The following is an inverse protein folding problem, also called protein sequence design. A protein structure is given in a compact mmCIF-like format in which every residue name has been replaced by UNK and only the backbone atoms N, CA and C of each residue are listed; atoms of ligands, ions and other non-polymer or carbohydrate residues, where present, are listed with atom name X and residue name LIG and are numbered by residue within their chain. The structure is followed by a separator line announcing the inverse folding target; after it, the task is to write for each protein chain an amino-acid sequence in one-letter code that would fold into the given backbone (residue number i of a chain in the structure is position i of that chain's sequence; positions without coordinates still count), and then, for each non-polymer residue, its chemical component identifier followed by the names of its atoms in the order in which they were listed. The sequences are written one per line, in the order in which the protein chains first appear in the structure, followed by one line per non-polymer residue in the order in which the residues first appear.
data_IF_846654517270
#
_entry.id   IF_846654517270
#
_cell.length_a   1.000
_cell.length_b   1.000
_cell.length_c   1.000
_cell.angle_alpha   90.00
_cell.angle_beta   90.00
_cell.angle_gamma   90.00
#
_symmetry.space_group_name_H-M   'P 1'
#
loop_
_entity.id
_entity.type
_entity.pdbx_description
1 polymer ?
#
# COMPACT_ATOMS: atom_id res chain seq x y z
N UNK A 1 13.08 6.21 -10.60
CA UNK A 1 11.77 6.26 -11.31
C UNK A 1 10.98 4.84 -10.38
N UNK A 2 9.83 4.70 -9.90
CA UNK A 2 9.36 3.56 -9.37
C UNK A 2 8.15 3.32 -10.11
N UNK A 3 8.30 2.12 -10.35
CA UNK A 3 6.69 1.70 -11.42
C UNK A 3 5.63 0.96 -10.36
N UNK A 4 4.28 1.45 -10.44
CA UNK A 4 3.40 0.42 -9.33
C UNK A 4 2.23 -0.17 -10.34
N UNK A 5 2.18 -1.53 -9.81
CA UNK A 5 1.09 -2.12 -10.77
C UNK A 5 -0.30 -2.09 -9.40
N UNK A 6 -1.39 -1.99 -9.92
CA UNK A 6 -2.70 -1.82 -9.34
C UNK A 6 -3.97 -2.17 -9.72
N UNK A 7 -4.20 -3.75 -9.76
CA UNK A 7 -4.97 -4.41 -10.69
C UNK A 7 -5.85 -4.22 -10.24
N UNK A 8 -6.63 -3.29 -9.22
CA UNK A 8 -7.80 -3.57 -9.04
C UNK A 8 -8.26 -2.00 -7.88
N UNK A 9 -7.69 -1.06 -8.88
CA UNK A 9 -7.86 0.61 -8.16
C UNK A 9 -8.80 0.86 -8.18
N UNK A 10 -9.54 1.88 -7.64
CA UNK A 10 -11.28 2.28 -6.63
C UNK A 10 -10.59 4.18 -7.07
N UNK A 11 -11.65 4.57 -7.27
CA UNK A 11 -12.68 5.98 -6.62
C UNK A 11 -12.93 5.93 -5.33
N UNK A 12 -12.25 5.91 -4.61
CA UNK A 12 -12.50 6.38 -2.99
C UNK A 12 -13.44 7.37 -2.90
N UNK A 13 -14.85 7.37 -2.34
CA UNK A 13 -15.33 8.51 -1.80
C UNK A 13 -15.69 8.61 -0.36
N UNK A 14 -15.78 9.83 0.07
CA UNK A 14 -15.45 10.07 1.88
C UNK A 14 -16.78 11.03 1.73
N UNK A 15 -17.90 10.61 2.54
CA UNK A 15 -19.36 11.47 2.55
C UNK A 15 -19.45 11.47 4.15
N UNK A 16 -19.64 12.54 4.46
CA UNK A 16 -19.90 12.94 5.90
C UNK A 16 -20.99 13.02 6.44
N UNK A 17 -21.36 12.37 7.53
CA UNK A 17 -22.89 12.61 7.85
C UNK A 17 -22.81 13.01 9.68
N UNK A 18 -24.25 12.90 9.88
CA UNK A 18 -24.20 13.39 10.97
C UNK A 18 -24.22 12.00 12.11
N UNK A 19 -25.06 11.05 11.78
CA UNK A 19 -24.79 10.07 11.85
C UNK A 19 -25.34 8.85 11.04
N UNK A 20 -24.83 7.57 11.35
CA UNK A 20 -25.41 6.69 10.16
C UNK A 20 -26.80 5.55 10.91
N UNK A 21 -28.10 5.70 10.78
CA UNK A 21 -28.71 5.00 10.70
C UNK A 21 -29.70 4.02 9.56
N UNK A 22 -29.64 3.55 10.13
CA UNK A 22 -29.93 1.83 9.23
C UNK A 22 -31.45 2.47 8.91
N UNK A 23 -31.68 2.02 7.34
CA UNK A 23 -32.76 2.04 7.19
C UNK A 23 -33.62 3.38 6.83
N UNK A 24 -32.50 4.78 7.10
CA UNK A 24 -32.97 6.08 7.25
C UNK A 24 -32.20 7.07 5.34
N UNK A 25 -32.78 7.81 5.08
CA UNK A 25 -32.18 8.44 4.12
C UNK A 25 -31.44 9.86 4.83
N UNK A 26 -30.12 9.74 4.73
CA UNK A 26 -29.40 10.64 5.47
C UNK A 26 -28.44 11.55 4.13
N UNK A 27 -28.45 12.66 5.11
CA UNK A 27 -28.01 13.67 4.03
C UNK A 27 -26.26 13.95 4.29
N UNK A 28 -25.63 14.54 3.13
CA UNK A 28 -24.44 14.43 3.05
C UNK A 28 -24.20 16.15 3.88
N UNK A 29 -23.04 16.40 4.23
CA UNK A 29 -22.78 18.09 4.92
C UNK A 29 -21.66 17.98 4.01
N UNK A 30 -20.75 16.78 3.72
CA UNK A 30 -19.61 17.08 2.97
C UNK A 30 -19.46 15.58 2.03
N UNK A 31 -18.74 16.08 1.18
CA UNK A 31 -18.36 14.90 0.09
C UNK A 31 -16.95 15.21 -0.02
N UNK A 32 -16.49 14.01 -0.37
CA UNK A 32 -14.60 13.97 -1.53
C UNK A 32 -14.70 12.70 -2.36
N UNK A 33 -13.76 13.19 -3.28
CA UNK A 33 -13.62 11.78 -4.08
C UNK A 33 -11.98 11.84 -4.41
N UNK A 34 -11.87 10.64 -4.40
CA UNK A 34 -9.80 10.41 -3.80
C UNK A 34 -9.54 9.48 -5.45
N UNK A 35 -8.44 9.46 -5.79
CA UNK A 35 -8.36 8.42 -6.37
C UNK A 35 -7.93 7.35 -5.39
N UNK A 36 -8.18 6.06 -5.89
CA UNK A 36 -7.79 5.10 -4.16
C UNK A 36 -7.30 3.73 -5.19
N UNK A 37 -6.66 2.72 -4.74
CA UNK A 37 -6.12 1.73 -4.13
C UNK A 37 -4.40 1.86 -3.82
N UNK A 38 -4.18 0.48 -3.36
CA UNK A 38 -2.66 0.70 -2.38
C UNK A 38 -1.48 1.51 -3.44
N UNK A 39 -1.28 0.72 -4.68
CA UNK A 39 -0.48 1.33 -5.95
C UNK A 39 -0.88 2.46 -5.98
N UNK A 40 -1.87 2.69 -6.23
CA UNK A 40 -2.28 4.22 -6.73
C UNK A 40 -2.08 5.44 -5.76
N UNK A 41 -2.57 4.98 -4.16
CA UNK A 41 -1.42 5.49 -3.47
C UNK A 41 -0.28 5.76 -3.16
N UNK A 42 0.57 4.42 -3.10
CA UNK A 42 2.15 4.86 -3.33
C UNK A 42 2.41 5.33 -4.37
N UNK A 43 2.17 5.74 -5.65
CA UNK A 43 2.27 6.55 -6.69
C UNK A 43 2.12 7.95 -6.11
N UNK A 44 1.17 8.07 -5.66
CA UNK A 44 0.64 9.73 -5.58
C UNK A 44 1.56 10.18 -4.12
N UNK A 45 1.72 9.66 -3.25
CA UNK A 45 2.55 9.70 -2.16
C UNK A 45 4.48 10.23 -2.38
N UNK A 46 4.79 9.23 -3.07
CA UNK A 46 6.25 9.52 -4.24
C UNK A 46 5.63 10.83 -5.15
N UNK A 47 4.72 11.03 -6.24
CA UNK A 47 5.25 12.14 -7.09
C UNK A 47 4.92 13.14 -5.85
N UNK A 48 4.07 13.35 -4.61
CA UNK A 48 3.93 14.78 -4.27
C UNK A 48 5.62 14.72 -3.56
N UNK A 49 6.48 14.04 -3.38
CA UNK A 49 8.10 13.89 -2.77
C UNK A 49 8.82 14.27 -3.72
N UNK A 50 8.25 14.81 -5.26
CA UNK A 50 9.18 14.70 -6.37
C UNK A 50 9.80 13.35 -6.96
N UNK A 51 9.44 12.05 -6.46
CA UNK A 51 9.98 11.02 -6.98
C UNK A 51 9.14 10.55 -8.34
N UNK A 52 9.94 10.80 -9.65
CA UNK A 52 8.86 10.07 -10.40
C UNK A 52 8.11 8.52 -10.41
N UNK A 53 6.87 8.35 -10.58
CA UNK A 53 6.13 7.32 -10.45
C UNK A 53 5.24 7.42 -11.36
N UNK A 54 5.27 5.55 -12.33
CA UNK A 54 4.23 5.13 -13.03
C UNK A 54 3.39 4.58 -12.48
N UNK A 55 1.82 4.47 -12.46
CA UNK A 55 1.17 3.67 -12.30
C UNK A 55 0.15 2.93 -13.43
N UNK A 56 0.40 1.59 -13.61
CA UNK A 56 0.26 0.52 -14.23
C UNK A 56 -1.09 0.28 -14.10
N UNK A 57 -2.21 0.22 -14.47
CA UNK A 57 -3.34 0.04 -14.20
C UNK A 57 -4.89 0.06 -14.97
N UNK A 58 -5.75 -0.53 -14.94
CA UNK A 58 -6.63 -1.46 -15.21
C UNK A 58 -7.67 0.57 -15.19
N UNK A 59 -8.23 0.69 -16.65
CA UNK A 59 -9.01 2.14 -16.51
C UNK A 59 -9.93 1.49 -17.97
N UNK A 60 -11.93 1.52 -16.99
CA UNK A 60 -12.90 1.67 -17.93
C UNK A 60 -13.91 2.38 -16.96
N UNK A 61 -14.72 2.68 -17.88
CA UNK A 61 -15.95 3.24 -17.33
C UNK A 61 -15.77 4.96 -17.12
N UNK A 62 -16.71 5.42 -16.50
CA UNK A 62 -16.83 7.15 -16.32
C UNK A 62 -15.69 6.89 -15.00
N UNK A 63 -15.48 6.10 -14.01
CA UNK A 63 -14.74 6.10 -12.96
C UNK A 63 -13.16 5.66 -13.08
N UNK A 64 -13.13 5.08 -14.77
CA UNK A 64 -11.85 4.89 -14.82
C UNK A 64 -11.39 6.22 -15.81
N UNK A 65 -12.16 6.74 -16.57
CA UNK A 65 -11.45 8.24 -16.72
C UNK A 65 -11.14 9.53 -15.37
N UNK A 66 -12.17 9.23 -14.51
CA UNK A 66 -11.93 9.94 -13.60
C UNK A 66 -11.15 9.69 -12.89
N UNK A 67 -10.38 8.60 -12.49
CA UNK A 67 -9.31 8.11 -11.95
C UNK A 67 -7.72 8.64 -13.10
N UNK A 68 -7.84 8.54 -14.38
CA UNK A 68 -6.29 8.77 -14.71
C UNK A 68 -6.82 10.60 -14.74
N UNK A 69 -7.91 11.31 -14.79
CA UNK A 69 -7.51 13.00 -14.57
C UNK A 69 -7.14 13.46 -13.26
N UNK A 70 -7.39 12.49 -12.20
CA UNK A 70 -7.22 12.77 -10.86
C UNK A 70 -5.85 12.59 -10.69
N UNK A 71 -5.05 11.25 -11.14
CA UNK A 71 -3.57 11.19 -11.26
C UNK A 71 -2.67 11.63 -11.66
N UNK A 72 -3.40 11.95 -12.84
CA UNK A 72 -2.54 13.23 -14.04
C UNK A 72 -2.55 14.51 -13.12
N UNK A 73 -3.26 15.01 -12.25
CA UNK A 73 -3.12 16.01 -11.88
C UNK A 73 -2.19 16.02 -10.80
N UNK A 74 -1.80 15.43 -9.88
CA UNK A 74 -0.63 14.99 -8.85
C UNK A 74 0.10 14.37 -9.26
N UNK A 75 0.79 14.49 -10.60
CA UNK A 75 2.04 14.45 -11.50
C UNK A 75 2.37 13.16 -11.59
N UNK A 76 1.08 12.08 -11.34
CA UNK A 76 1.91 10.66 -11.32
C UNK A 76 1.07 10.47 -12.84
N UNK A 77 2.63 9.32 -13.39
CA UNK A 77 2.13 9.30 -15.17
C UNK A 77 1.46 7.80 -14.98
N UNK A 78 0.14 8.12 -15.71
CA UNK A 78 -0.26 6.68 -15.68
C UNK A 78 -0.20 6.02 -17.24
N UNK A 79 -0.45 4.85 -16.91
CA UNK A 79 -0.42 3.91 -17.99
C UNK A 79 -1.83 2.79 -18.42
N UNK A 80 -2.64 3.36 -18.62
CA UNK A 80 -4.16 2.96 -18.38
C UNK A 80 -3.71 1.66 -19.37
N UNK A 81 -4.91 0.75 -18.82
CA UNK A 81 -4.83 -0.62 -19.60
C UNK A 81 -6.39 -0.49 -19.68
N UNK A 82 -6.96 -0.12 -20.87
CA UNK A 82 -8.62 -0.39 -21.17
C UNK A 82 -9.09 -1.39 -20.87
N UNK A 83 -10.13 -1.45 -20.04
CA UNK A 83 -11.36 -2.43 -19.91
C UNK A 83 -12.42 -2.62 -20.07
N UNK A 84 -13.09 -3.42 -20.13
CA UNK A 84 -14.63 -3.12 -20.97
C UNK A 84 -15.95 -3.00 -19.80
N UNK A 85 -15.10 -3.32 -18.09
CA UNK A 85 -15.57 -3.11 -16.90
C UNK A 85 -15.35 -1.66 -16.67
N UNK A 86 -16.10 -0.82 -15.23
CA UNK A 86 -15.88 0.12 -15.07
C UNK A 86 -15.25 0.01 -13.92
N UNK A 87 -13.80 0.94 -13.25
CA UNK A 87 -13.27 0.80 -11.90
C UNK A 87 -14.58 1.02 -11.15
N UNK A 88 -13.96 0.43 -9.62
CA UNK A 88 -15.17 -0.02 -8.77
C UNK A 88 -14.99 1.42 -8.00
N UNK A 89 -16.03 1.91 -7.58
CA UNK A 89 -15.81 2.82 -6.38
C UNK A 89 -15.87 2.66 -4.86
N UNK A 90 -15.13 2.95 -3.67
CA UNK A 90 -15.48 2.56 -2.33
C UNK A 90 -16.12 3.86 -2.00
N UNK A 91 -16.86 3.61 -0.92
CA UNK A 91 -17.33 4.39 -0.41
C UNK A 91 -17.21 4.85 1.64
N UNK A 92 -16.71 5.37 1.89
CA UNK A 92 -16.57 5.76 3.20
C UNK A 92 -17.32 6.46 3.91
N UNK A 93 -18.42 6.43 4.88
CA UNK A 93 -19.22 7.16 5.51
C UNK A 93 -18.61 7.66 6.94
N UNK A 94 -18.60 9.33 7.17
CA UNK A 94 -17.45 9.49 8.69
C UNK A 94 -18.36 10.26 9.12
N UNK A 95 -18.11 9.79 10.60
CA UNK A 95 -19.25 10.52 11.71
C UNK A 95 -18.35 11.41 12.24
N UNK A 96 -19.00 12.44 12.97
CA UNK A 96 -18.23 13.81 13.56
C UNK A 96 -17.44 13.19 14.68
N UNK A 97 -17.69 11.91 15.61
CA UNK A 97 -16.85 11.47 16.42
C UNK A 97 -15.76 10.33 16.03
N UNK A 98 -15.42 10.28 14.26
CA UNK A 98 -14.68 9.69 13.44
C UNK A 98 -14.88 8.01 13.43
N UNK A 99 -16.33 7.77 13.96
CA UNK A 99 -16.75 6.26 13.04
C UNK A 99 -16.55 6.34 12.31
N UNK A 100 -16.17 4.84 11.28
CA UNK A 100 -16.09 5.29 9.46
C UNK A 100 -16.57 4.21 9.11
N UNK A 101 -18.01 4.02 8.19
CA UNK A 101 -18.35 2.83 8.17
C UNK A 101 -17.78 2.47 6.51
N UNK A 102 -17.24 1.58 6.15
CA UNK A 102 -16.82 1.63 4.54
C UNK A 102 -17.59 0.11 3.67
N UNK A 103 -17.36 0.91 2.70
CA UNK A 103 -18.18 -0.17 1.58
C UNK A 103 -17.74 -0.12 0.45
N UNK A 104 -16.90 -1.73 0.08
CA UNK A 104 -16.16 -1.10 -0.89
C UNK A 104 -16.78 -2.65 -2.16
N UNK A 105 -16.41 -2.32 -3.36
CA UNK A 105 -16.77 -2.76 -3.94
C UNK A 105 -15.85 -3.79 -4.85
N UNK A 106 -15.99 -5.14 -5.30
CA UNK A 106 -15.16 -6.17 -5.54
C UNK A 106 -14.54 -6.02 -6.37
N UNK A 107 -14.50 -5.02 -7.49
CA UNK A 107 -14.27 -4.44 -8.72
C UNK A 107 -14.50 -5.34 -9.66
N UNK A 108 -14.12 -4.79 -11.03
CA UNK A 108 -14.49 -5.35 -12.15
C UNK A 108 -13.86 -6.53 -12.45
N UNK A 109 -14.48 -8.04 -13.10
CA UNK A 109 -14.00 -8.85 -13.70
C UNK A 109 -13.56 -8.20 -15.06
N UNK A 110 -11.58 -9.26 -15.41
CA UNK A 110 -11.21 -8.74 -16.32
C UNK A 110 -11.63 -10.08 -16.67
N UNK A 111 -11.17 -9.90 -18.36
CA UNK A 111 -11.17 -10.51 -19.30
C UNK A 111 -9.30 -11.19 -19.70
N UNK A 112 -9.70 -12.54 -19.76
CA UNK A 112 -7.79 -13.01 -20.09
C UNK A 112 -6.82 -11.74 -21.39
N UNK A 113 -7.98 -11.07 -21.95
CA UNK A 113 -7.32 -10.61 -22.77
C UNK A 113 -7.08 -9.07 -22.24
N UNK A 114 -7.69 -8.57 -21.61
CA UNK A 114 -7.16 -7.09 -20.20
C UNK A 114 -6.48 -7.78 -19.66
N UNK A 115 -6.39 -8.52 -18.93
CA UNK A 115 -5.23 -9.12 -17.75
C UNK A 115 -4.14 -9.07 -18.61
N UNK A 116 -4.24 -10.32 -19.48
CA UNK A 116 -2.59 -10.10 -20.68
C UNK A 116 -2.17 -8.87 -20.89
N UNK A 117 -3.20 -7.83 -21.57
CA UNK A 117 -2.45 -6.43 -21.55
C UNK A 117 -1.98 -5.90 -20.74
N UNK A 118 -2.95 -5.55 -19.19
CA UNK A 118 -2.77 -5.73 -17.86
C UNK A 118 -0.82 -5.92 -17.54
N UNK A 119 -1.01 -7.40 -17.53
CA UNK A 119 0.89 -7.84 -17.64
C UNK A 119 1.73 -7.52 -18.55
N UNK A 120 1.09 -6.98 -19.66
CA UNK A 120 2.12 -6.76 -20.43
C UNK A 120 2.43 -5.48 -20.30
N UNK A 121 1.91 -4.25 -19.88
CA UNK A 121 1.89 -2.65 -19.32
C UNK A 121 2.84 -3.17 -18.50
N UNK A 122 2.61 -3.50 -17.63
CA UNK A 122 4.00 -4.09 -16.74
C UNK A 122 5.42 -4.08 -16.83
N UNK A 123 5.06 -4.99 -17.65
CA UNK A 123 6.58 -5.43 -18.58
C UNK A 123 7.40 -4.39 -19.25
N UNK A 124 6.49 -3.69 -20.09
CA UNK A 124 7.04 -2.65 -20.56
C UNK A 124 7.39 -1.55 -19.69
N UNK A 125 6.57 -1.45 -18.71
CA UNK A 125 7.22 -0.58 -17.43
C UNK A 125 8.70 -0.87 -17.14
N UNK A 126 8.81 -2.12 -16.90
CA UNK A 126 9.76 -2.73 -16.53
C UNK A 126 10.87 -2.61 -17.07
N UNK A 127 10.58 -2.71 -18.76
CA UNK A 127 12.05 -2.64 -19.36
C UNK A 127 12.58 -1.13 -19.60
N UNK A 128 11.75 -0.12 -18.83
CA UNK A 128 12.07 1.22 -18.65
C UNK A 128 13.55 1.66 -17.58
N UNK A 129 13.80 0.43 -16.70
CA UNK A 129 14.83 -0.15 -15.71
C UNK A 129 14.13 0.46 -14.41
N UNK A 130 12.87 1.04 -14.04
CA UNK A 130 13.23 1.36 -12.51
C UNK A 130 13.86 0.59 -11.20
N UNK A 131 13.92 1.47 -10.70
CA UNK A 131 14.51 1.22 -8.93
C UNK A 131 13.97 0.40 -8.46
N UNK A 132 12.19 0.26 -8.84
CA UNK A 132 11.52 -0.63 -8.25
C UNK A 132 10.58 -0.93 -8.59
N UNK A 133 9.56 -2.26 -9.05
CA UNK A 133 8.18 -2.21 -8.97
C UNK A 133 7.45 -2.86 -8.15
N UNK A 134 6.19 -2.08 -7.69
CA UNK A 134 5.80 -2.68 -6.87
C UNK A 134 4.16 -3.19 -7.28
N UNK A 135 4.01 -4.53 -6.48
CA UNK A 135 2.24 -5.16 -6.26
C UNK A 135 1.67 -4.54 -5.84
N UNK A 136 0.57 -4.10 -5.53
CA UNK A 136 -0.45 -3.86 -4.62
C UNK A 136 -1.50 -3.97 -4.99
N UNK A 137 -1.90 -4.40 -4.02
CA UNK A 137 -3.90 -4.29 -3.54
C UNK A 137 -4.38 -5.62 -3.81
N UNK A 138 -5.83 -5.75 -3.55
CA UNK A 138 -6.28 -6.67 -3.69
C UNK A 138 -6.31 -7.00 -5.27
N UNK A 139 -6.79 -8.27 -5.30
CA UNK A 139 -7.23 -9.14 -6.97
C UNK A 139 -8.42 -8.99 -7.32
N UNK A 140 -9.05 -7.97 -8.50
CA UNK A 140 -10.53 -8.45 -8.97
C UNK A 140 -10.66 -10.17 -9.21
N UNK A 141 -12.35 -9.96 -9.21
CA UNK A 141 -12.33 -11.02 -9.49
C UNK A 141 -11.90 -11.41 -10.94
N UNK A 142 -11.70 -13.21 -10.95
CA UNK A 142 -11.37 -13.74 -11.84
C UNK A 142 -10.20 -13.63 -12.37
N UNK A 143 -8.95 -12.93 -11.38
CA UNK A 143 -7.72 -13.00 -11.48
C UNK A 143 -7.05 -13.83 -10.83
N UNK A 144 -6.15 -14.76 -10.92
CA UNK A 144 -5.30 -15.58 -10.88
C UNK A 144 -4.25 -14.81 -9.61
N UNK A 145 -4.32 -15.94 -8.51
CA UNK A 145 -3.55 -15.65 -7.37
C UNK A 145 -2.10 -15.82 -7.42
N UNK A 146 -1.39 -15.79 -8.54
CA UNK A 146 -0.29 -16.43 -9.27
C UNK A 146 0.35 -15.01 -9.95
N UNK A 147 -0.65 -13.35 -9.90
CA UNK A 147 -0.38 -12.30 -10.70
C UNK A 147 0.85 -11.75 -10.11
N UNK A 148 0.74 -11.79 -8.83
CA UNK A 148 1.89 -11.04 -7.94
C UNK A 148 3.35 -12.14 -7.88
N UNK A 149 3.13 -13.27 -8.12
CA UNK A 149 4.29 -14.29 -8.15
C UNK A 149 4.83 -13.89 -9.44
N UNK A 150 3.81 -14.19 -10.80
CA UNK A 150 4.61 -13.96 -11.76
C UNK A 150 5.13 -12.33 -12.18
N UNK A 151 4.47 -11.19 -11.47
CA UNK A 151 5.55 -10.10 -11.00
C UNK A 151 6.60 -10.30 -10.65
N UNK A 152 6.93 -10.68 -9.41
CA UNK A 152 8.15 -11.22 -9.02
C UNK A 152 9.36 -11.86 -9.80
N UNK A 153 8.35 -13.10 -10.56
CA UNK A 153 9.32 -13.55 -11.16
C UNK A 153 10.25 -12.82 -12.91
N UNK A 154 9.28 -12.19 -13.19
CA UNK A 154 9.57 -10.96 -14.33
C UNK A 154 10.92 -10.00 -13.98
N UNK A 155 10.50 -9.06 -12.73
CA UNK A 155 11.11 -8.65 -12.16
C UNK A 155 12.74 -9.21 -12.02
N UNK A 156 12.31 -9.77 -11.56
CA UNK A 156 14.09 -10.64 -11.43
C UNK A 156 14.91 -10.77 -12.56
N UNK A 157 14.43 -11.27 -13.58
CA UNK A 157 14.51 -11.58 -14.99
C UNK A 157 15.03 -10.41 -15.63
N UNK A 158 14.53 -9.12 -15.61
CA UNK A 158 15.02 -8.02 -15.67
C UNK A 158 15.83 -7.26 -14.89
N UNK A 159 16.08 -7.48 -13.28
CA UNK A 159 17.31 -7.11 -12.28
C UNK A 159 16.93 -5.79 -11.81
N UNK A 160 15.24 -5.81 -11.64
CA UNK A 160 14.57 -4.58 -10.95
C UNK A 160 14.08 -5.28 -9.33
N UNK A 161 14.33 -4.28 -9.01
CA UNK A 161 13.52 -4.82 -7.33
C UNK A 161 12.11 -4.57 -7.20
N UNK A 162 11.83 -5.82 -6.41
CA UNK A 162 10.01 -5.59 -6.40
C UNK A 162 9.38 -5.73 -4.92
N UNK A 163 8.83 -4.76 -5.20
CA UNK A 163 7.99 -4.91 -3.70
C UNK A 163 6.58 -5.66 -4.19
N UNK A 164 6.08 -6.10 -3.12
CA UNK A 164 4.58 -6.32 -3.10
C UNK A 164 3.94 -5.98 -1.83
N UNK A 165 2.80 -5.54 -1.83
CA UNK A 165 1.79 -5.24 -0.60
C UNK A 165 0.24 -5.61 -1.31
N UNK A 166 -0.04 -6.90 -0.72
CA UNK A 166 -1.38 -7.30 -0.72
C UNK A 166 -1.82 -8.22 0.79
N UNK A 167 -2.46 -9.11 0.58
CA UNK A 167 -3.12 -9.85 1.80
C UNK A 167 -3.53 -11.84 1.58
N UNK A 168 -3.57 -12.38 1.98
CA UNK A 168 -4.28 -13.85 1.80
C UNK A 168 -3.61 -14.63 0.82
N UNK A 169 -4.03 -15.38 -0.31
CA UNK A 169 -3.49 -16.24 -0.81
C UNK A 169 -2.57 -15.19 -1.79
N UNK A 170 -2.81 -14.33 -2.69
CA UNK A 170 -2.03 -13.98 -3.48
C UNK A 170 -0.49 -13.25 -2.83
N UNK A 171 -0.79 -13.27 -1.63
CA UNK A 171 0.59 -12.71 -0.72
C UNK A 171 1.61 -14.28 -0.27
N UNK A 172 1.35 -15.14 -0.32
CA UNK A 172 1.69 -16.69 0.21
C UNK A 172 1.98 -16.48 -1.66
N UNK A 173 1.47 -16.91 -2.43
CA UNK A 173 2.29 -16.94 -3.76
C UNK A 173 3.37 -16.23 -4.07
N UNK A 174 2.97 -14.71 -3.97
CA UNK A 174 4.34 -13.73 -3.58
C UNK A 174 5.28 -14.15 -3.15
N UNK A 175 4.79 -14.82 -1.74
CA UNK A 175 6.41 -14.78 -0.99
C UNK A 175 7.51 -16.10 -1.37
N UNK A 176 6.27 -17.11 -1.97
CA UNK A 176 6.73 -18.68 -2.81
C UNK A 176 8.09 -18.09 -3.60
N UNK A 177 7.80 -16.53 -5.01
CA UNK A 177 8.66 -15.91 -5.47
C UNK A 177 9.85 -15.65 -5.11
N UNK A 178 9.82 -15.23 -3.70
CA UNK A 178 11.16 -14.37 -3.39
C UNK A 178 11.16 -12.90 -3.75
N UNK A 179 10.11 -12.22 -3.20
CA UNK A 179 10.53 -10.71 -3.83
C UNK A 179 11.64 -10.20 -2.71
N UNK A 180 11.72 -8.49 -3.03
CA UNK A 180 12.75 -8.19 -2.37
C UNK A 180 12.32 -7.24 -0.81
N UNK A 181 11.11 -7.08 -1.16
CA UNK A 181 10.50 -6.39 0.12
C UNK A 181 8.70 -7.00 -0.09
N UNK A 182 8.49 -7.50 1.28
CA UNK A 182 6.87 -7.21 1.35
C UNK A 182 6.57 -6.73 2.45
N UNK A 183 5.42 -5.74 2.40
CA UNK A 183 4.90 -5.08 3.63
C UNK A 183 3.54 -5.40 4.01
N UNK A 184 3.51 -6.45 4.83
CA UNK A 184 2.14 -7.04 5.30
C UNK A 184 2.09 -6.25 7.05
N UNK A 185 0.47 -6.18 7.02
CA UNK A 185 0.62 -5.48 8.70
C UNK A 185 0.13 -6.44 9.48
N UNK A 186 0.18 -6.11 11.05
CA UNK A 186 0.49 -7.16 11.55
C UNK A 186 -0.92 -8.33 11.64
N UNK A 187 -2.16 -8.07 11.06
CA UNK A 187 -3.03 -9.06 10.74
C UNK A 187 -3.07 -9.81 9.07
N UNK A 188 -2.44 -9.09 8.46
CA UNK A 188 -1.91 -10.04 7.18
C UNK A 188 -0.79 -10.61 7.62
N UNK A 189 0.00 -10.52 8.39
CA UNK A 189 1.20 -11.62 8.70
C UNK A 189 0.56 -12.56 9.58
N UNK A 190 0.06 -12.57 10.44
CA UNK A 190 -0.94 -12.89 11.48
C UNK A 190 -1.35 -14.49 9.98
N UNK A 191 -2.25 -14.21 9.87
CA UNK A 191 -2.89 -15.10 8.38
C UNK A 191 -1.92 -15.14 7.59
N UNK A 192 -0.95 -14.60 7.20
CA UNK A 192 0.02 -15.61 6.28
C UNK A 192 0.83 -16.77 6.79
N UNK A 193 1.08 -16.77 8.06
CA UNK A 193 1.70 -17.64 9.19
C UNK A 193 1.17 -18.57 9.64
N UNK A 194 -0.46 -18.44 9.82
CA UNK A 194 -1.44 -19.03 10.40
C UNK A 194 -1.17 -19.09 11.72
N UNK A 195 -0.87 -18.20 12.31
CA UNK A 195 -0.44 -17.85 13.94
C UNK A 195 -0.91 -16.95 14.31
N UNK A 196 -1.05 -16.10 15.92
CA UNK A 196 -1.72 -15.34 16.55
C UNK A 196 -0.05 -15.03 17.01
N UNK A 197 0.03 -13.41 16.40
CA UNK A 197 1.30 -12.80 17.17
C UNK A 197 1.00 -11.76 18.01
N UNK A 198 1.04 -12.31 19.13
CA UNK A 198 0.94 -11.33 20.37
C UNK A 198 2.31 -10.20 21.05
N UNK A 199 2.96 -10.56 20.29
CA UNK A 199 4.36 -9.85 20.85
C UNK A 199 4.89 -9.45 19.92
N UNK A 200 5.77 -8.27 20.26
CA UNK A 200 7.02 -8.27 18.74
C UNK A 200 7.73 -9.31 18.42
N UNK A 201 7.97 -10.14 19.48
CA UNK A 201 8.60 -11.39 19.34
C UNK A 201 8.18 -12.30 18.58
N UNK A 202 6.90 -12.40 18.51
CA UNK A 202 6.34 -13.74 17.71
C UNK A 202 6.44 -12.74 16.06
N UNK A 203 5.87 -11.64 15.85
CA UNK A 203 6.28 -11.02 14.60
C UNK A 203 7.41 -11.43 14.36
N UNK A 204 8.34 -10.81 14.96
CA UNK A 204 9.89 -10.65 14.40
C UNK A 204 10.27 -12.13 14.57
N UNK A 205 10.11 -13.28 14.71
CA UNK A 205 10.02 -14.64 14.32
C UNK A 205 9.17 -14.91 13.23
N UNK A 206 8.06 -14.66 12.99
CA UNK A 206 7.27 -14.62 11.63
C UNK A 206 8.04 -13.75 10.47
N UNK A 207 8.54 -12.86 10.82
CA UNK A 207 9.12 -12.24 9.59
C UNK A 207 10.15 -13.13 8.75
N UNK A 208 11.70 -13.43 10.28
CA UNK A 208 12.44 -14.00 9.88
C UNK A 208 12.31 -15.35 9.43
N UNK A 209 10.70 -16.22 9.57
CA UNK A 209 10.64 -17.20 8.67
C UNK A 209 10.38 -17.14 7.15
N UNK A 210 9.46 -15.90 7.15
CA UNK A 210 9.45 -15.64 5.35
C UNK A 210 11.04 -15.02 4.86
N UNK A 211 11.88 -14.72 5.55
CA UNK A 211 13.26 -14.21 5.05
C UNK A 211 13.96 -15.85 4.33
N UNK A 212 13.61 -16.61 5.36
CA UNK A 212 14.26 -18.05 4.53
C UNK A 212 13.42 -18.91 3.94
N UNK A 213 12.28 -18.27 3.23
CA UNK A 213 11.76 -18.93 2.46
C UNK A 213 12.08 -17.77 0.88
N UNK A 214 13.04 -16.86 1.05
CA UNK A 214 13.30 -16.35 -0.31
C UNK A 214 13.41 -14.65 -0.29
N UNK A 215 12.38 -14.13 0.61
CA UNK A 215 12.14 -12.90 1.04
C UNK A 215 13.02 -12.25 1.53
N UNK A 216 13.43 -10.65 1.06
CA UNK A 216 14.97 -10.25 1.52
C UNK A 216 14.83 -9.10 2.60
N UNK A 217 13.72 -9.09 2.67
CA UNK A 217 13.41 -7.83 3.58
C UNK A 217 11.69 -8.02 3.86
N UNK A 218 11.09 -7.53 5.05
CA UNK A 218 9.76 -7.42 5.58
C UNK A 218 10.06 -6.47 6.24
N UNK A 219 8.73 -5.65 5.62
CA UNK A 219 8.39 -4.18 6.88
C UNK A 219 6.65 -4.57 7.08
N UNK A 220 6.91 -4.84 8.45
CA UNK A 220 5.75 -4.97 9.08
C UNK A 220 5.53 -3.89 9.71
N UNK A 221 3.50 -3.45 9.26
CA UNK A 221 3.08 -2.05 9.87
C UNK A 221 2.23 -3.05 11.21
N UNK A 222 2.42 -1.97 12.62
CA UNK A 222 1.96 -2.44 13.61
C UNK A 222 1.04 -1.37 13.93
N UNK A 223 0.38 -0.73 12.91
CA UNK A 223 -0.73 0.66 13.66
C UNK A 223 0.42 1.74 14.50
N UNK A 224 -0.86 2.16 16.05
CA UNK A 224 0.38 2.48 16.97
C UNK A 224 1.34 2.40 17.16
N UNK A 225 1.57 1.38 17.37
CA UNK A 225 2.96 0.49 17.47
C UNK A 225 4.28 0.87 16.55
N UNK A 226 3.69 1.42 15.45
CA UNK A 226 4.87 1.67 14.16
C UNK A 226 5.17 0.61 13.15
N UNK A 227 6.35 0.50 13.25
CA UNK A 227 6.41 -0.59 12.06
C UNK A 227 7.99 -1.57 12.54
N UNK A 228 8.18 -2.55 12.25
CA UNK A 228 9.02 -3.55 12.41
C UNK A 228 9.47 -3.46 10.89
N UNK A 229 11.19 -3.75 10.84
CA UNK A 229 11.66 -4.22 9.91
C UNK A 229 13.23 -4.95 10.09
N UNK A 230 12.67 -6.02 9.22
CA UNK A 230 13.42 -7.67 9.38
C UNK A 230 14.23 -7.92 7.91
N UNK A 231 15.50 -7.74 8.12
CA UNK A 231 16.39 -8.44 7.22
C UNK A 231 17.30 -9.59 7.49
N UNK A 232 18.30 -10.20 6.62
CA UNK A 232 19.27 -10.86 7.14
C UNK A 232 20.45 -10.72 8.17
N UNK A 233 20.55 -9.06 7.87
CA UNK A 233 21.93 -8.57 8.96
C UNK A 233 21.15 -7.61 9.91
N UNK A 234 19.76 -7.45 9.73
CA UNK A 234 19.41 -6.04 10.47
C UNK A 234 17.72 -6.50 10.78
N UNK A 235 17.81 -6.29 12.41
CA UNK A 235 16.49 -6.30 12.91
C UNK A 235 16.04 -4.19 13.19
N UNK A 236 15.24 -3.58 12.96
CA UNK A 236 15.15 -2.06 13.61
C UNK A 236 13.30 -2.16 13.59
N UNK A 237 12.78 -1.22 14.40
CA UNK A 237 11.38 -0.96 15.09
C UNK A 237 11.64 0.53 15.07
N UNK A 238 10.43 1.16 14.32
CA UNK A 238 10.47 2.57 14.31
C UNK A 238 9.05 3.13 14.76
N UNK A 239 9.19 4.15 15.31
CA UNK A 239 7.40 4.75 16.07
C UNK A 239 8.21 6.15 16.06
N UNK A 240 6.71 6.68 15.86
CA UNK A 240 6.24 7.67 15.88
C UNK A 240 4.91 8.01 16.46
N UNK A 241 4.75 9.62 17.30
CA UNK A 241 3.81 9.72 18.00
C UNK A 241 2.90 10.17 17.33
N UNK A 242 1.40 10.52 16.72
CA UNK A 242 0.20 11.32 16.45
C UNK A 242 -0.77 11.35 17.51
N UNK A 243 -0.35 12.75 17.41
CA UNK A 243 -1.48 13.37 18.46
C UNK A 243 -2.79 13.26 18.54
N UNK A 244 -3.30 13.15 17.11
CA UNK A 244 -4.88 13.81 16.68
C UNK A 244 -4.79 12.91 15.26
N UNK A 245 -4.97 11.03 15.55
CA UNK A 245 -5.46 10.78 14.14
C UNK A 245 -6.31 11.26 13.88
N UNK A 246 -6.57 11.11 12.56
CA UNK A 246 -7.92 11.87 11.78
C UNK A 246 -8.29 10.61 10.82
N UNK A 247 -7.48 9.92 9.82
CA UNK A 247 -7.84 8.55 9.21
C UNK A 247 -6.57 7.74 9.35
N UNK A 248 -6.85 6.47 8.70
CA UNK A 248 -5.77 5.36 8.98
C UNK A 248 -5.42 4.99 7.76
N UNK A 249 -6.69 5.09 6.73
CA UNK A 249 -6.65 5.00 5.12
C UNK A 249 -5.32 5.33 4.70
N UNK A 250 -4.66 4.50 4.09
CA UNK A 250 -3.73 4.90 3.05
C UNK A 250 -2.28 5.27 4.02
N UNK A 251 -2.59 5.20 5.19
CA UNK A 251 -1.02 5.09 6.62
C UNK A 251 -0.40 4.03 5.99
N UNK A 252 -0.50 2.79 5.60
CA UNK A 252 0.51 1.26 5.23
C UNK A 252 1.13 1.91 3.68
N UNK A 253 0.10 2.77 2.48
CA UNK A 253 1.20 3.10 1.11
C UNK A 253 1.86 3.95 1.77
N UNK A 254 1.64 4.87 2.33
CA UNK A 254 2.45 5.66 2.55
C UNK A 254 3.63 5.44 3.68
N UNK A 255 3.60 4.88 4.01
CA UNK A 255 4.61 4.24 4.20
C UNK A 255 5.60 3.34 3.71
N UNK A 256 5.15 2.30 3.03
CA UNK A 256 5.60 1.89 1.95
C UNK A 256 6.58 2.55 1.43
N UNK A 257 5.76 3.90 0.41
CA UNK A 257 6.50 4.99 0.06
C UNK A 257 7.31 5.66 0.07
N UNK A 258 7.49 5.96 2.20
CA UNK A 258 8.31 6.80 2.12
C UNK A 258 9.55 5.82 2.35
N UNK A 259 9.42 3.93 2.39
CA UNK A 259 10.24 3.37 2.63
C UNK A 259 11.27 2.80 1.10
N UNK A 260 10.40 3.30 -0.09
CA UNK A 260 10.75 2.83 -1.13
C UNK A 260 11.57 4.15 -1.98
N UNK A 261 11.27 5.05 -1.71
CA UNK A 261 11.62 6.93 -1.91
C UNK A 261 12.96 6.90 -1.08
N UNK A 262 12.89 6.89 0.35
CA UNK A 262 14.41 6.39 1.07
C UNK A 262 15.19 5.49 0.20
N UNK A 263 14.86 4.44 -0.04
CA UNK A 263 15.98 3.54 -0.58
C UNK A 263 15.84 3.50 -1.85
N UNK A 264 15.00 3.96 -2.70
CA UNK A 264 15.82 4.71 -3.99
C UNK A 264 16.33 6.27 -4.09
N UNK A 265 16.81 6.60 -3.29
CA UNK A 265 17.64 7.79 -2.88
C UNK A 265 18.76 7.50 -2.46
N UNK A 266 18.92 6.44 -1.78
CA UNK A 266 20.23 5.58 -1.04
C UNK A 266 20.68 5.51 0.28
N UNK A 267 19.21 5.55 1.06
CA UNK A 267 19.01 5.68 2.58
C UNK A 267 19.54 4.18 3.00
N UNK A 268 20.46 4.01 4.12
CA UNK A 268 20.36 2.61 4.64
C UNK A 268 18.70 2.03 4.90
N UNK A 269 18.75 1.00 5.15
CA UNK A 269 17.30 0.25 5.89
C UNK A 269 17.05 0.46 6.67
N UNK A 270 17.77 0.94 7.49
CA UNK A 270 16.90 1.32 9.05
C UNK A 270 16.01 2.95 8.85
N UNK A 271 17.39 4.06 7.96
CA UNK A 271 16.60 4.63 8.10
C UNK A 271 15.71 5.37 6.74
N UNK A 272 14.98 4.42 6.00
CA UNK A 272 14.31 3.73 5.03
C UNK A 272 12.97 3.29 5.81
N UNK A 273 13.36 2.80 6.36
CA UNK A 273 11.85 2.16 7.86
C UNK A 273 11.60 3.65 8.84
N UNK A 274 12.85 4.67 9.06
CA UNK A 274 12.31 5.51 9.85
C UNK A 274 11.67 7.07 8.56
N UNK A 275 12.18 6.74 7.19
CA UNK A 275 11.55 7.60 6.19
C UNK A 275 9.97 7.13 6.25
N UNK A 276 9.84 5.79 6.36
CA UNK A 276 8.39 5.16 5.68
C UNK A 276 7.09 5.20 7.09
N UNK A 277 8.04 5.20 8.31
CA UNK A 277 6.71 5.43 9.54
C UNK A 277 6.44 6.79 9.45
N UNK A 278 7.70 7.64 9.17
CA UNK A 278 7.19 9.37 9.22
C UNK A 278 6.43 9.80 8.18
N UNK A 279 6.46 9.10 7.10
CA UNK A 279 5.08 9.17 5.96
C UNK A 279 3.60 8.70 6.17
N UNK A 280 3.69 7.57 7.22
CA UNK A 280 2.81 6.72 7.93
C UNK A 280 2.24 7.54 8.88
N UNK A 281 2.69 7.87 9.70
CA UNK A 281 1.91 8.80 10.70
C UNK A 281 1.71 10.15 10.29
N UNK A 282 2.45 10.94 8.98
CA UNK A 282 2.06 11.97 8.62
C UNK A 282 0.44 11.75 8.02
N UNK A 283 0.12 10.50 7.37
CA UNK A 283 -0.70 10.28 6.76
C UNK A 283 -2.18 9.83 7.27
N UNK A 284 -1.57 9.48 8.41
CA UNK A 284 -2.60 9.47 9.92
C UNK A 284 -3.40 10.53 10.19
N UNK A 285 -2.52 11.62 10.14
CA UNK A 285 -3.26 13.27 10.66
C UNK A 285 -3.72 13.60 9.60
N UNK A 286 -3.75 13.12 8.07
CA UNK A 286 -4.35 13.94 7.18
C UNK A 286 -6.15 12.92 6.87
N UNK A 287 -7.24 14.00 6.45
CA UNK A 287 -8.43 13.51 6.45
C UNK A 287 -8.72 12.24 4.99
N UNK A 288 -9.26 11.71 5.52
CA UNK A 288 -9.82 10.14 4.21
C UNK A 288 -7.89 9.65 3.66
N UNK A 289 -8.17 9.40 2.25
CA UNK A 289 -6.98 8.74 2.14
C UNK A 289 -5.87 9.62 0.80
N UNK A 290 -5.93 11.24 1.62
CA UNK A 290 -4.86 11.92 1.36
C UNK A 290 -3.31 11.32 1.90
N UNK A 291 -2.69 11.86 0.56
CA UNK A 291 -1.19 11.44 1.14
C UNK A 291 -0.51 12.55 1.30
N UNK A 292 1.18 12.17 2.43
CA UNK A 292 1.20 13.41 2.89
C UNK A 292 2.47 13.72 1.70
N UNK A 293 2.12 15.42 1.93
CA UNK A 293 3.42 16.25 0.93
C UNK A 293 4.48 16.34 2.38
N UNK A 294 5.61 16.83 1.47
CA UNK A 294 6.78 16.98 2.46
C UNK A 294 6.62 17.86 3.50
N UNK A 295 5.84 19.32 3.46
CA UNK A 295 5.31 19.77 4.70
C UNK A 295 4.76 19.17 5.53
N UNK A 296 3.88 17.95 5.37
CA UNK A 296 3.32 17.13 6.51
C UNK A 296 3.92 16.41 7.38
N UNK A 297 5.26 15.93 6.40
CA UNK A 297 5.91 15.07 6.74
C UNK A 297 7.32 15.74 8.06
N UNK A 298 7.54 17.06 7.81
CA UNK A 298 8.45 17.87 8.47
C UNK A 298 8.16 17.80 9.70
N UNK A 299 8.78 17.66 10.53
CA UNK A 299 9.47 17.57 11.86
C UNK A 299 9.17 16.35 12.35
N UNK A 300 8.13 15.21 11.84
CA UNK A 300 7.62 14.09 12.76
C UNK A 300 8.80 13.02 13.50
N UNK A 301 8.76 13.28 14.60
CA UNK A 301 10.07 12.60 15.15
C UNK A 301 9.86 11.11 15.30
N UNK A 302 10.70 10.24 14.89
CA UNK A 302 10.81 8.79 14.50
C UNK A 302 12.05 8.02 15.82
N UNK A 303 10.91 7.51 16.57
CA UNK A 303 11.93 6.78 17.71
C UNK A 303 12.35 5.37 16.81
N UNK A 304 13.78 5.69 16.40
CA UNK A 304 14.09 3.87 16.11
C UNK A 304 15.16 3.39 16.62
N UNK A 305 15.00 1.99 16.59
CA UNK A 305 15.92 1.62 17.64
C UNK A 305 16.26 -0.02 16.48
N UNK A 306 17.77 -0.27 16.97
CA UNK A 306 17.93 -1.74 16.44
C UNK A 306 17.81 -2.60 17.26
N UNK A 307 17.71 -2.59 18.39
CA UNK A 307 17.64 -3.20 19.53
C UNK A 307 16.19 -3.00 20.11
N UNK A 308 15.32 -3.74 19.47
CA UNK A 308 13.72 -3.87 19.68
C UNK A 308 13.19 -4.51 20.71
N UNK A 309 12.62 -3.36 21.83
CA UNK A 309 11.89 -4.42 23.01
C UNK A 309 11.15 -5.11 22.56
N UNK A 310 11.46 -7.00 22.49
CA UNK A 310 10.59 -8.05 21.84
C UNK A 310 9.78 -8.80 22.79
N UNK A 311 9.21 -7.73 24.27
CA UNK A 311 8.42 -8.20 24.77
C UNK A 311 7.35 -7.31 24.67
N UNK A 312 7.40 -6.27 23.61
CA UNK A 312 5.93 -5.23 23.75
C UNK A 312 5.23 -6.05 23.37
N UNK A 313 4.15 -5.92 24.07
CA UNK A 313 2.45 -6.55 23.86
C UNK A 313 2.27 -5.69 22.67
N UNK A 314 1.62 -6.31 21.45
CA UNK A 314 0.59 -5.84 20.44
C UNK A 314 -0.74 -6.15 20.60
N UNK A 315 -1.49 -4.68 21.08
CA UNK A 315 -3.19 -4.89 21.08
C UNK A 315 -3.88 -5.63 19.96
N UNK A 316 -4.81 -6.25 20.09
CA UNK A 316 -5.20 -6.76 19.12
C UNK A 316 -6.24 -5.50 18.37
#
# INVERSE_FOLDING_TARGET
MIVTLTPNPSIDRTVSISHLERGEVHRATASRVDPGGKGVNVSRALAAHGLHSVAVLPAGGAEGALLERLLTSTGVEVLPVPIGGSVRANVALVEPDGTTTKINEPGPTLSTAELSSLVAGAATALMRGPSWVVGCGSLPPGVDDELYAGLVRRARAAGVRVAVDTSGVPLARAVAAGPDLIKPNHEELAELVGAALPTLADVHTAAKSLLGQGVRTVVVSLGRHGALLVTDGLTAHGQAVVDQPLSTVGAGDALLAGYLHATATGSAPGAALAAGVAWGAAAVGLPGSRMPAPGDVHGIPVLLTHHPDLTLRLAP
#
